data_IF_546323704257
#
_entry.id   IF_546323704257
#
_cell.length_a   1.000
_cell.length_b   1.000
_cell.length_c   1.000
_cell.angle_alpha   90.00
_cell.angle_beta   90.00
_cell.angle_gamma   90.00
#
_symmetry.space_group_name_H-M   'P 1'
#
loop_
_entity.id
_entity.type
_entity.pdbx_description
1 polymer ?
#
# COMPACT_ATOMS: atom_id res chain seq x y z
N UNK A 1 -12.40 51.55 59.32
CA UNK A 1 -13.63 51.61 58.20
C UNK A 1 -12.47 51.54 57.01
N UNK A 2 -12.54 50.08 56.57
CA UNK A 2 -11.60 49.54 55.51
C UNK A 2 -12.23 48.74 54.50
N UNK A 3 -12.22 49.55 53.25
CA UNK A 3 -13.21 49.20 51.93
C UNK A 3 -12.64 47.91 51.83
N UNK A 4 -13.84 47.48 51.51
CA UNK A 4 -14.27 45.55 50.98
C UNK A 4 -13.67 45.57 49.30
N UNK A 5 -12.68 45.09 48.93
CA UNK A 5 -12.26 44.69 47.87
C UNK A 5 -13.08 43.33 47.09
N UNK A 6 -14.46 43.56 46.67
CA UNK A 6 -14.97 42.86 45.52
C UNK A 6 -14.31 41.97 44.65
N UNK A 7 -13.51 41.29 44.66
CA UNK A 7 -12.25 40.91 43.17
C UNK A 7 -13.68 40.10 42.12
N UNK A 8 -14.32 40.30 41.65
CA UNK A 8 -14.99 39.84 40.72
C UNK A 8 -14.12 38.75 39.61
N UNK A 9 -14.13 37.43 40.00
CA UNK A 9 -13.52 36.41 39.09
C UNK A 9 -14.41 35.78 38.49
N UNK A 10 -14.14 36.54 36.77
CA UNK A 10 -15.06 36.06 35.68
C UNK A 10 -14.74 34.76 35.33
N UNK A 11 -15.78 33.61 36.13
CA UNK A 11 -15.80 32.59 35.57
C UNK A 11 -15.40 32.06 33.99
N UNK A 12 -14.82 31.75 34.05
CA UNK A 12 -14.34 31.50 32.35
C UNK A 12 -15.01 29.65 31.96
N UNK A 13 -16.29 30.26 31.33
CA UNK A 13 -16.89 29.02 31.19
C UNK A 13 -16.66 28.00 30.03
N UNK A 14 -15.37 27.83 30.09
CA UNK A 14 -14.71 26.67 29.17
C UNK A 14 -15.97 25.45 28.89
N UNK A 15 -16.42 25.60 26.94
CA UNK A 15 -17.43 24.53 26.99
C UNK A 15 -16.39 23.12 26.62
N UNK A 16 -16.70 22.42 27.25
CA UNK A 16 -16.38 21.26 26.78
C UNK A 16 -17.05 20.24 26.01
N UNK A 17 -16.75 19.52 25.07
CA UNK A 17 -17.01 18.81 24.16
C UNK A 17 -16.80 17.36 24.47
N UNK A 18 -17.40 16.42 25.00
CA UNK A 18 -16.95 15.04 25.00
C UNK A 18 -17.94 14.47 23.99
N UNK A 19 -16.96 13.26 23.85
CA UNK A 19 -17.44 12.16 22.97
C UNK A 19 -17.86 10.81 23.68
N UNK A 20 -18.82 10.31 23.65
CA UNK A 20 -18.94 8.64 24.15
C UNK A 20 -18.93 7.67 23.26
N UNK A 21 -19.51 7.71 21.84
CA UNK A 21 -19.81 6.57 21.33
C UNK A 21 -19.22 6.77 19.91
N UNK A 22 -18.52 6.09 19.21
CA UNK A 22 -17.95 5.96 17.93
C UNK A 22 -19.56 5.29 17.03
N UNK A 23 -20.12 5.38 15.98
CA UNK A 23 -21.13 4.48 15.10
C UNK A 23 -20.30 4.69 13.61
N UNK A 24 -19.68 2.66 13.87
CA UNK A 24 -19.41 2.28 12.29
C UNK A 24 -19.94 1.63 11.56
N UNK A 25 -19.96 1.98 10.34
CA UNK A 25 -20.90 1.74 8.92
C UNK A 25 -20.14 1.26 8.14
N UNK A 26 -20.28 -0.27 7.90
CA UNK A 26 -19.75 -1.19 6.41
C UNK A 26 -20.58 -1.12 5.63
N UNK A 27 -19.53 -0.30 4.37
CA UNK A 27 -19.96 -0.02 3.20
C UNK A 27 -19.71 -1.15 1.75
N UNK A 28 -20.01 -1.71 1.47
CA UNK A 28 -19.69 -2.51 0.17
C UNK A 28 -18.38 -1.86 -0.62
N UNK A 29 -17.81 -2.95 -0.78
CA UNK A 29 -16.69 -2.40 -2.10
C UNK A 29 -17.21 -2.60 -3.66
N UNK A 30 -17.14 -1.55 -4.00
CA UNK A 30 -17.53 -1.82 -5.02
C UNK A 30 -16.66 -1.23 -6.48
N UNK A 31 -16.72 -1.18 -7.79
CA UNK A 31 -15.72 -1.15 -8.73
C UNK A 31 -16.45 0.49 -9.00
N UNK A 32 -15.42 1.29 -8.83
CA UNK A 32 -15.04 2.79 -9.06
C UNK A 32 -15.15 3.20 -10.65
N UNK A 33 -15.46 4.52 -11.01
CA UNK A 33 -15.21 4.94 -12.36
C UNK A 33 -14.15 6.22 -12.29
N UNK A 34 -13.37 6.13 -11.31
CA UNK A 34 -12.54 7.64 -10.72
C UNK A 34 -11.38 7.00 -12.27
N UNK A 35 -10.91 7.34 -12.53
CA UNK A 35 -9.89 8.37 -14.29
C UNK A 35 -8.44 8.15 -13.62
N UNK A 36 -8.50 8.08 -11.95
CA UNK A 36 -7.13 8.69 -11.32
C UNK A 36 -6.31 7.06 -11.64
N UNK A 37 -6.95 6.08 -11.66
CA UNK A 37 -6.27 4.94 -11.91
C UNK A 37 -5.23 4.50 -12.90
N UNK A 38 -4.23 4.88 -12.73
CA UNK A 38 -2.96 4.31 -14.08
C UNK A 38 -3.43 2.87 -14.31
N UNK A 39 -3.52 2.03 -13.43
CA UNK A 39 -3.35 0.10 -13.81
C UNK A 39 -4.62 -0.13 -12.56
N UNK A 40 -5.29 -0.88 -12.95
CA UNK A 40 -6.78 -2.24 -12.57
C UNK A 40 -7.56 -1.18 -12.20
N UNK A 41 -8.63 -1.84 -12.14
CA UNK A 41 -10.24 -1.65 -11.96
C UNK A 41 -9.87 -0.23 -10.38
N UNK A 42 -10.64 0.53 -10.65
CA UNK A 42 -10.63 1.49 -9.47
C UNK A 42 -11.84 0.34 -8.28
N UNK A 43 -11.84 0.72 -7.07
CA UNK A 43 -12.28 0.11 -5.90
C UNK A 43 -12.81 1.34 -5.25
N UNK A 44 -13.76 1.28 -4.98
CA UNK A 44 -14.75 2.48 -4.17
C UNK A 44 -15.64 1.61 -2.89
N UNK A 45 -15.90 2.71 -2.37
CA UNK A 45 -17.42 2.32 -1.19
C UNK A 45 -18.27 2.56 -2.24
N UNK A 46 -19.43 1.51 -1.47
CA UNK A 46 -20.99 1.65 -2.01
C UNK A 46 -21.31 2.58 -1.52
N UNK A 47 -22.86 3.04 -2.43
CA UNK A 47 -23.94 3.78 -1.20
C UNK A 47 -24.46 3.03 0.18
N UNK A 48 -25.04 1.77 -0.33
CA UNK A 48 -25.55 1.12 0.77
C UNK A 48 -24.80 0.74 1.56
N UNK A 49 -25.20 0.81 2.88
CA UNK A 49 -24.68 0.51 4.09
C UNK A 49 -25.38 -1.07 4.32
N UNK A 50 -23.80 -2.15 4.55
CA UNK A 50 -24.51 -3.39 4.55
C UNK A 50 -24.66 -3.48 6.48
N UNK A 51 -23.81 -3.30 7.20
CA UNK A 51 -24.18 -3.12 8.23
C UNK A 51 -23.63 -1.90 9.31
N UNK A 52 -24.25 -1.57 10.81
CA UNK A 52 -24.05 -0.18 11.58
C UNK A 52 -24.09 -0.93 12.68
N UNK A 53 -22.87 -0.41 13.56
CA UNK A 53 -22.58 -0.58 14.77
C UNK A 53 -22.09 0.17 15.52
N UNK A 54 -22.01 0.35 16.82
CA UNK A 54 -21.50 1.55 17.57
C UNK A 54 -20.98 0.61 18.99
N UNK A 55 -19.60 1.62 19.06
CA UNK A 55 -18.62 1.23 19.80
C UNK A 55 -18.62 2.29 20.98
N UNK A 56 -18.07 2.20 21.91
CA UNK A 56 -17.70 3.13 23.35
C UNK A 56 -16.16 4.02 22.82
N UNK A 57 -16.09 4.84 23.07
CA UNK A 57 -14.71 5.53 22.54
C UNK A 57 -13.62 5.16 23.70
N UNK A 58 -13.98 4.76 25.07
CA UNK A 58 -13.17 4.12 25.48
C UNK A 58 -12.61 2.39 25.49
N UNK A 59 -13.84 2.11 24.72
CA UNK A 59 -13.17 0.94 24.22
C UNK A 59 -12.18 0.61 22.66
N UNK A 60 -12.66 1.35 21.99
CA UNK A 60 -11.73 1.58 20.66
C UNK A 60 -10.26 2.74 20.82
N UNK A 61 -10.35 3.26 22.07
CA UNK A 61 -8.80 3.42 22.16
C UNK A 61 -8.22 3.38 22.30
N UNK A 62 -8.77 2.38 23.85
CA UNK A 62 -7.83 0.79 24.53
C UNK A 62 -7.68 -0.26 23.20
N UNK A 63 -8.20 -0.46 22.23
CA UNK A 63 -7.65 -1.56 21.02
C UNK A 63 -6.95 -1.12 20.13
N UNK A 64 -7.15 0.33 20.27
CA UNK A 64 -6.77 1.20 18.97
C UNK A 64 -5.03 1.19 18.48
N UNK A 65 -4.46 0.37 17.83
CA UNK A 65 -2.72 -0.04 17.40
C UNK A 65 -2.81 1.49 17.27
N UNK A 66 -1.31 1.78 16.66
CA UNK A 66 -0.60 3.48 16.80
C UNK A 66 -0.76 3.22 15.18
N UNK A 67 -1.68 4.22 14.57
CA UNK A 67 -1.75 4.32 13.34
C UNK A 67 -0.80 4.37 12.90
N UNK A 68 -0.21 3.96 11.81
CA UNK A 68 0.93 3.83 10.91
C UNK A 68 0.38 4.50 9.24
N UNK A 69 0.58 6.06 9.90
CA UNK A 69 0.41 7.14 8.58
C UNK A 69 0.73 6.67 7.05
N UNK A 70 1.24 5.69 7.03
CA UNK A 70 2.22 5.11 5.69
C UNK A 70 1.04 4.22 4.92
N UNK A 71 -0.20 4.28 4.66
CA UNK A 71 -0.55 3.55 3.63
C UNK A 71 -2.42 3.74 3.66
N UNK A 72 -2.01 5.23 2.98
CA UNK A 72 -3.19 5.81 2.60
C UNK A 72 -3.64 4.98 1.22
N UNK A 73 -2.66 4.54 0.60
CA UNK A 73 -3.05 4.48 -0.90
C UNK A 73 -3.03 2.80 -0.72
N UNK A 74 -3.84 1.82 -1.72
CA UNK A 74 -4.65 0.55 -1.62
C UNK A 74 -3.79 0.35 -2.86
N UNK A 75 -2.86 -0.85 -2.93
CA UNK A 75 -2.14 -1.30 -4.15
C UNK A 75 -3.08 -1.73 -5.08
N UNK A 76 -2.30 -2.29 -6.15
CA UNK A 76 -2.95 -2.80 -7.43
C UNK A 76 -3.85 -4.45 -6.86
N UNK A 77 -2.90 -5.05 -6.58
CA UNK A 77 -2.88 -6.51 -6.08
C UNK A 77 -3.77 -6.63 -4.77
N UNK A 78 -3.88 -5.55 -3.78
CA UNK A 78 -5.15 -5.89 -2.91
C UNK A 78 -6.33 -5.58 -3.54
N UNK A 79 -6.30 -4.57 -4.28
CA UNK A 79 -7.43 -4.43 -5.73
C UNK A 79 -8.52 -5.25 -6.20
N UNK A 80 -7.41 -6.69 -6.64
CA UNK A 80 -7.21 -7.24 -7.46
C UNK A 80 -8.21 -8.87 -6.53
N UNK A 81 -7.09 -8.77 -5.64
CA UNK A 81 -8.09 -9.63 -4.32
C UNK A 81 -9.47 -8.97 -3.39
N UNK A 82 -9.55 -7.77 -3.36
CA UNK A 82 -11.10 -7.63 -3.30
C UNK A 82 -11.92 -7.57 -4.10
N UNK A 83 -11.72 -7.63 -5.41
CA UNK A 83 -12.64 -7.98 -6.94
C UNK A 83 -12.85 -9.10 -6.97
N UNK A 84 -11.91 -9.74 -6.53
CA UNK A 84 -11.87 -11.19 -6.69
C UNK A 84 -12.48 -12.18 -5.50
N UNK A 85 -12.45 -11.66 -4.35
CA UNK A 85 -13.70 -12.45 -3.74
C UNK A 85 -15.04 -11.70 -3.51
N UNK A 86 -15.08 -10.67 -3.79
CA UNK A 86 -16.84 -10.47 -4.13
C UNK A 86 -17.75 -11.83 -4.87
N UNK A 87 -18.61 -12.16 -3.95
CA UNK A 87 -19.35 -13.12 -4.26
C UNK A 87 -20.60 -12.22 -5.61
N UNK A 88 -19.83 -12.53 -6.88
CA UNK A 88 -21.47 -11.83 -7.44
C UNK A 88 -22.71 -12.88 -7.32
N UNK A 89 -23.52 -11.54 -7.22
CA UNK A 89 -24.97 -11.90 -7.22
C UNK A 89 -25.32 -12.20 -8.62
N UNK A 90 -25.52 -13.31 -9.08
CA UNK A 90 -25.98 -14.09 -10.06
C UNK A 90 -27.11 -13.38 -10.89
N UNK A 91 -27.92 -12.63 -10.39
CA UNK A 91 -29.07 -11.78 -10.90
C UNK A 91 -28.60 -11.05 -11.64
N UNK A 92 -27.66 -10.48 -11.99
CA UNK A 92 -27.46 -9.05 -12.57
C UNK A 92 -25.96 -9.26 -13.58
N UNK A 93 -25.63 -9.65 -13.76
CA UNK A 93 -23.85 -9.82 -14.51
C UNK A 93 -23.25 -11.15 -15.00
N UNK A 94 -23.43 -11.17 -16.69
CA UNK A 94 -22.87 -12.08 -17.33
C UNK A 94 -21.06 -12.73 -16.94
N UNK A 95 -20.89 -13.47 -16.53
CA UNK A 95 -19.50 -13.66 -15.93
C UNK A 95 -18.41 -13.53 -17.12
N UNK A 96 -18.70 -13.76 -18.43
CA UNK A 96 -17.75 -13.68 -19.30
C UNK A 96 -17.20 -12.25 -19.78
N UNK A 97 -18.28 -11.30 -19.31
CA UNK A 97 -18.05 -9.53 -19.43
C UNK A 97 -16.62 -9.38 -18.55
N UNK A 98 -16.83 -9.80 -17.29
CA UNK A 98 -15.45 -9.87 -16.29
C UNK A 98 -14.30 -10.25 -16.07
N UNK A 99 -14.80 -11.96 -16.90
CA UNK A 99 -13.35 -12.78 -17.41
C UNK A 99 -12.68 -12.11 -18.48
N UNK A 100 -13.30 -11.47 -19.45
CA UNK A 100 -12.54 -10.67 -20.71
C UNK A 100 -11.61 -9.72 -20.02
N UNK A 101 -12.45 -8.73 -19.29
CA UNK A 101 -12.11 -7.09 -18.86
C UNK A 101 -10.57 -7.37 -17.64
N UNK A 102 -10.78 -8.91 -17.26
CA UNK A 102 -10.12 -9.27 -16.20
C UNK A 102 -8.46 -9.53 -17.10
N UNK A 103 -9.16 -10.75 -18.41
CA UNK A 103 -7.83 -10.98 -19.02
C UNK A 103 -7.26 -10.40 -20.09
N UNK A 104 -7.82 -9.10 -20.16
CA UNK A 104 -7.49 -8.05 -21.39
C UNK A 104 -6.54 -7.01 -20.48
N UNK A 105 -6.64 -7.13 -19.10
CA UNK A 105 -5.46 -6.77 -17.99
C UNK A 105 -4.30 -7.45 -16.96
N UNK A 106 -4.41 -8.71 -17.96
CA UNK A 106 -3.63 -9.73 -17.18
C UNK A 106 -2.88 -10.46 -18.27
N UNK A 107 -2.45 -9.73 -19.40
CA UNK A 107 -1.42 -10.33 -20.24
C UNK A 107 -0.09 -10.70 -19.47
N UNK A 108 0.16 -11.78 -18.46
CA UNK A 108 0.66 -12.69 -18.39
C UNK A 108 0.31 -13.80 -17.45
N UNK A 109 -0.08 -15.19 -17.88
CA UNK A 109 0.29 -16.33 -17.04
C UNK A 109 -1.29 -16.49 -16.50
N UNK A 110 -2.06 -17.02 -17.19
CA UNK A 110 -3.31 -17.68 -16.95
C UNK A 110 -3.04 -19.68 -17.09
N UNK A 111 -2.78 -20.38 -15.81
CA UNK A 111 -2.51 -21.29 -15.84
C UNK A 111 -3.56 -22.13 -14.97
N UNK A 112 -4.85 -22.60 -15.85
CA UNK A 112 -5.97 -23.48 -14.66
C UNK A 112 -6.04 -23.44 -13.46
N UNK A 113 -7.20 -22.48 -13.41
CA UNK A 113 -8.14 -21.86 -11.97
C UNK A 113 -8.97 -23.16 -11.48
N UNK A 114 -9.27 -23.79 -13.09
CA UNK A 114 -10.45 -25.16 -12.56
C UNK A 114 -9.80 -26.20 -11.78
N UNK A 115 -8.76 -26.32 -11.66
CA UNK A 115 -8.24 -27.48 -10.34
C UNK A 115 -7.98 -27.15 -8.91
N UNK A 116 -7.93 -25.72 -8.56
CA UNK A 116 -8.02 -25.60 -7.33
C UNK A 116 -9.05 -25.65 -6.47
N UNK A 117 -10.35 -24.82 -6.70
CA UNK A 117 -11.44 -25.21 -6.00
C UNK A 117 -11.68 -26.46 -5.40
N UNK A 118 -11.51 -27.21 -6.29
CA UNK A 118 -11.90 -28.95 -5.53
C UNK A 118 -11.00 -29.41 -4.61
N UNK A 119 -9.25 -28.52 -4.54
CA UNK A 119 -8.60 -28.83 -3.46
C UNK A 119 -8.86 -28.03 -1.78
N UNK A 120 -9.77 -27.06 -2.07
CA UNK A 120 -9.87 -26.59 -1.23
C UNK A 120 -10.52 -26.55 0.25
N UNK A 121 -11.46 -27.85 0.07
CA UNK A 121 -12.30 -28.24 1.52
C UNK A 121 -10.68 -29.03 2.01
N UNK A 122 -10.19 -29.92 2.05
CA UNK A 122 -9.01 -29.46 2.69
C UNK A 122 -7.70 -28.96 3.40
N UNK A 123 -8.20 -29.21 5.07
CA UNK A 123 -7.57 -27.98 6.19
C UNK A 123 -5.90 -28.44 5.80
N UNK A 124 -5.45 -29.34 5.15
CA UNK A 124 -4.34 -30.07 4.65
C UNK A 124 -3.76 -28.82 3.30
N UNK A 125 -4.75 -28.64 2.28
CA UNK A 125 -4.42 -27.76 1.27
C UNK A 125 -3.97 -26.05 1.76
N UNK A 126 -4.88 -25.70 2.52
CA UNK A 126 -5.26 -24.38 3.20
C UNK A 126 -4.00 -24.01 3.63
N UNK A 127 -2.93 -24.69 4.48
CA UNK A 127 -2.07 -24.35 5.01
C UNK A 127 -0.54 -24.60 3.93
N UNK A 128 -0.82 -25.38 3.40
CA UNK A 128 0.09 -25.27 1.84
C UNK A 128 0.33 -24.56 1.31
N UNK A 129 -1.11 -24.10 0.42
CA UNK A 129 -1.09 -22.71 -0.29
C UNK A 129 -0.80 -21.52 1.31
N UNK A 130 -1.32 -21.40 2.09
CA UNK A 130 -0.58 -20.37 2.65
C UNK A 130 1.36 -20.20 2.81
N UNK A 131 1.79 -21.41 2.96
CA UNK A 131 3.44 -21.35 3.17
C UNK A 131 4.00 -21.25 1.42
N UNK A 132 2.92 -21.61 0.26
CA UNK A 132 3.63 -21.24 -0.91
C UNK A 132 3.60 -19.95 -1.19
N UNK A 133 2.56 -18.89 -0.45
CA UNK A 133 2.31 -17.40 -0.66
C UNK A 133 2.82 -16.64 0.06
N UNK A 134 3.56 -17.19 1.32
CA UNK A 134 5.27 -16.72 2.35
C UNK A 134 6.21 -17.30 1.71
N UNK A 135 6.17 -18.06 0.59
CA UNK A 135 7.52 -18.55 -0.05
C UNK A 135 7.95 -17.29 -1.20
N UNK A 136 6.49 -17.38 -1.81
CA UNK A 136 6.63 -16.19 -3.15
C UNK A 136 7.14 -14.46 -2.56
N UNK A 137 7.07 -14.83 -1.37
CA UNK A 137 6.98 -12.94 -0.61
C UNK A 137 8.21 -13.15 -0.05
N UNK A 138 9.07 -13.93 0.07
CA UNK A 138 10.39 -13.88 1.00
C UNK A 138 11.01 -14.44 -0.75
N UNK A 139 10.66 -14.64 -1.39
CA UNK A 139 11.56 -14.48 -2.87
C UNK A 139 11.27 -12.97 -3.43
N UNK A 140 9.80 -12.76 -3.50
CA UNK A 140 10.47 -11.19 -4.10
C UNK A 140 11.20 -10.36 -3.20
N UNK A 141 11.20 -10.29 -1.60
CA UNK A 141 12.19 -9.56 -0.55
C UNK A 141 13.34 -9.86 -0.98
N UNK A 142 14.16 -11.44 -1.58
CA UNK A 142 15.47 -11.63 -1.78
C UNK A 142 15.80 -11.21 -3.31
N UNK A 143 14.91 -11.13 -3.85
CA UNK A 143 15.09 -10.58 -5.54
C UNK A 143 15.14 -8.78 -4.85
N UNK A 144 14.64 -7.95 -4.42
CA UNK A 144 15.22 -6.77 -4.23
C UNK A 144 15.77 -6.57 -3.22
N UNK A 145 16.58 -7.55 -2.29
CA UNK A 145 17.68 -7.44 -1.45
C UNK A 145 18.86 -7.34 -2.62
N UNK A 146 19.25 -8.68 -3.47
CA UNK A 146 19.38 -8.38 -5.05
C UNK A 146 19.72 -7.39 -5.60
N UNK A 147 18.62 -6.97 -5.99
CA UNK A 147 18.13 -5.80 -6.69
C UNK A 147 19.02 -4.35 -6.35
N UNK A 148 18.89 -4.42 -5.44
CA UNK A 148 19.55 -3.01 -4.08
C UNK A 148 21.46 -3.16 -4.54
N UNK A 149 21.77 -4.48 -3.84
CA UNK A 149 22.68 -5.27 -4.55
C UNK A 149 23.72 -4.55 -5.75
N UNK A 150 23.03 -4.75 -6.79
CA UNK A 150 23.52 -4.77 -8.00
C UNK A 150 23.40 -3.65 -8.22
N UNK A 151 22.62 -2.57 -7.78
CA UNK A 151 22.91 -1.24 -7.99
C UNK A 151 23.73 -0.45 -7.30
N UNK A 152 23.52 -0.84 -6.12
CA UNK A 152 25.27 -0.41 -5.45
C UNK A 152 26.38 -0.79 -6.09
N UNK A 153 26.64 -1.84 -6.74
CA UNK A 153 27.97 -2.24 -6.95
C UNK A 153 28.12 -1.65 -8.42
N UNK A 154 26.64 -1.18 -8.95
CA UNK A 154 26.92 -0.91 -10.75
C UNK A 154 27.38 1.08 -10.14
N UNK A 155 26.75 1.44 -9.23
CA UNK A 155 27.36 2.86 -8.34
C UNK A 155 28.51 2.93 -8.71
N UNK A 156 29.26 1.98 -7.55
CA UNK A 156 30.67 1.94 -7.11
C UNK A 156 31.59 2.11 -8.84
N UNK A 157 31.29 0.61 -9.43
CA UNK A 157 32.10 1.07 -10.60
C UNK A 157 32.06 2.29 -11.32
N UNK A 158 30.51 3.01 -11.53
CA UNK A 158 30.49 4.45 -12.24
C UNK A 158 31.67 4.98 -11.68
N UNK A 159 31.44 5.26 -10.31
CA UNK A 159 32.30 5.97 -9.50
C UNK A 159 33.64 5.65 -9.75
N UNK A 160 34.72 4.82 -9.77
CA UNK A 160 35.54 4.27 -10.18
C UNK A 160 36.61 4.42 -11.45
N UNK A 161 35.31 3.75 -12.48
CA UNK A 161 35.23 4.92 -13.81
C UNK A 161 35.97 6.24 -14.09
N UNK A 162 34.51 6.68 -13.62
CA UNK A 162 34.87 8.58 -13.13
C UNK A 162 36.28 8.66 -12.39
N UNK A 163 36.48 8.24 -11.47
CA UNK A 163 37.89 8.46 -11.07
C UNK A 163 39.53 8.12 -11.98
N UNK A 164 38.95 7.16 -12.93
CA UNK A 164 40.42 6.56 -13.61
C UNK A 164 40.31 7.62 -14.87
N UNK A 165 39.29 7.92 -15.28
CA UNK A 165 38.98 8.63 -16.29
C UNK A 165 39.57 10.66 -15.94
N UNK A 166 39.48 10.78 -14.35
CA UNK A 166 39.95 11.86 -13.44
C UNK A 166 41.57 11.98 -13.82
N UNK A 167 41.75 10.85 -13.54
CA UNK A 167 43.36 10.37 -13.09
C UNK A 167 44.27 10.49 -14.34
N UNK A 168 43.37 10.18 -15.46
CA UNK A 168 44.12 10.10 -17.06
C UNK A 168 43.90 11.79 -17.51
N UNK A 169 42.88 12.71 -17.42
CA UNK A 169 43.17 13.82 -17.57
C UNK A 169 44.29 14.41 -17.26
N UNK A 170 44.22 14.20 -16.10
CA UNK A 170 45.38 15.17 -15.24
C UNK A 170 47.03 14.31 -15.66
N UNK A 171 46.92 13.37 -15.83
CA UNK A 171 48.48 13.24 -16.64
C UNK A 171 48.33 13.34 -17.76
N UNK A 172 47.74 13.72 -18.40
CA UNK A 172 47.67 14.18 -20.31
C UNK A 172 47.66 15.45 -19.91
N UNK A 173 47.44 16.59 -18.56
CA UNK A 173 47.34 17.86 -18.69
C UNK A 173 48.97 17.52 -18.58
N UNK A 174 49.50 17.46 -17.09
CA UNK A 174 50.90 16.94 -17.08
C UNK A 174 52.04 17.16 -18.46
N UNK A 175 51.66 15.86 -18.98
CA UNK A 175 52.29 15.78 -20.36
C UNK A 175 52.29 17.04 -21.66
N UNK A 176 50.97 17.68 -21.25
CA UNK A 176 50.91 18.80 -21.74
C UNK A 176 51.68 20.08 -21.92
N UNK A 177 51.91 20.43 -20.94
CA UNK A 177 52.66 21.19 -19.56
C UNK A 177 54.07 20.95 -20.16
N UNK A 178 54.98 19.46 -20.06
CA UNK A 178 56.27 19.07 -20.43
C UNK A 178 56.71 19.19 -21.81
N UNK A 179 55.69 19.46 -22.69
CA UNK A 179 56.10 19.43 -23.93
C UNK A 179 56.23 21.24 -24.62
N UNK A 180 55.61 21.82 -24.07
CA UNK A 180 55.17 23.24 -24.19
C UNK A 180 57.00 24.22 -24.09
N UNK A 181 57.43 23.66 -23.22
CA UNK A 181 58.95 24.21 -22.51
C UNK A 181 60.05 23.66 -23.53
N UNK A 182 59.88 22.78 -24.58
CA UNK A 182 61.07 21.50 -25.35
C UNK A 182 60.96 22.68 -26.77
#
# INVERSE_FOLDING_TARGET
>A
MTPEEDSKDAKDNKRHVSFCEIHVVELPVILGDHPCCRDGLPVQPGWEASDRYSVSIDTFEATRLPQRRSNLFLPKFHRVKLIRNVPFRDDEANPRAIHSLVAENSFEKTTDIKMVEDRLSDSNTRFSIFQLELDELKEVREEERIGRRRRHQQRQRQRQAVAKLRLYNEQMRLYCLFHQDA
#
